data_IF_847467044693
#
_entry.id   IF_847467044693
#
_cell.length_a   1.000
_cell.length_b   1.000
_cell.length_c   1.000
_cell.angle_alpha   90.00
_cell.angle_beta   90.00
_cell.angle_gamma   90.00
#
_symmetry.space_group_name_H-M   'P 1'
#
loop_
_entity.id
_entity.type
_entity.pdbx_description
1 polymer ?
#
# COMPACT_ATOMS: atom_id res chain seq x y z
N UNK A 1 4.44 6.67 -60.92
CA UNK A 1 3.19 6.72 -59.97
C UNK A 1 4.23 5.90 -58.33
N UNK A 2 3.94 6.60 -57.31
CA UNK A 2 3.97 5.84 -56.20
C UNK A 2 4.66 7.16 -54.99
N UNK A 3 4.49 8.13 -55.17
CA UNK A 3 5.27 8.88 -53.40
C UNK A 3 4.42 9.39 -52.51
N UNK A 4 3.26 9.17 -52.64
CA UNK A 4 1.81 9.50 -52.26
C UNK A 4 1.21 8.15 -50.70
N UNK A 5 1.89 6.82 -51.30
CA UNK A 5 1.47 6.02 -50.58
C UNK A 5 2.43 5.53 -49.16
N UNK A 6 3.68 5.97 -48.98
CA UNK A 6 4.81 5.52 -48.15
C UNK A 6 4.35 6.54 -46.79
N UNK A 7 4.13 7.65 -46.88
CA UNK A 7 3.83 9.21 -45.91
C UNK A 7 2.56 8.47 -45.62
N UNK A 8 1.68 7.97 -46.02
CA UNK A 8 -0.24 7.74 -45.68
C UNK A 8 0.22 6.35 -44.75
N UNK A 9 1.36 5.69 -45.06
CA UNK A 9 0.95 4.50 -44.32
C UNK A 9 2.33 4.88 -43.32
N UNK A 10 3.29 5.69 -42.54
CA UNK A 10 3.92 6.10 -42.02
C UNK A 10 2.90 7.00 -40.73
N UNK A 11 2.11 7.66 -41.63
CA UNK A 11 1.38 8.61 -40.66
C UNK A 11 0.40 7.91 -40.20
N UNK A 12 -0.53 6.76 -40.84
CA UNK A 12 -1.33 5.45 -40.30
C UNK A 12 -0.85 5.32 -39.08
N UNK A 13 0.83 4.37 -39.13
CA UNK A 13 1.32 3.75 -38.27
C UNK A 13 1.44 4.60 -36.70
N UNK A 14 2.03 5.68 -36.56
CA UNK A 14 2.06 7.14 -35.62
C UNK A 14 0.11 7.09 -35.27
N UNK A 15 -0.26 7.61 -36.11
CA UNK A 15 -1.79 7.19 -35.71
C UNK A 15 -2.45 5.97 -34.46
N UNK A 16 -1.85 4.86 -35.32
CA UNK A 16 -2.36 3.69 -34.85
C UNK A 16 -1.52 3.61 -33.01
N UNK A 17 -0.18 4.18 -32.73
CA UNK A 17 0.63 4.04 -31.54
C UNK A 17 0.13 5.48 -30.69
N UNK A 18 -0.67 6.63 -30.98
CA UNK A 18 -1.14 7.83 -30.04
C UNK A 18 -2.33 6.77 -28.94
N UNK A 19 -3.45 5.61 -29.53
CA UNK A 19 -4.04 5.00 -28.96
C UNK A 19 -3.76 4.36 -27.92
N UNK A 20 -2.72 3.77 -27.69
CA UNK A 20 -1.57 3.10 -27.15
C UNK A 20 -0.89 3.82 -26.13
N UNK A 21 -0.31 4.68 -26.50
CA UNK A 21 0.11 5.61 -25.17
C UNK A 21 -0.82 6.35 -24.41
N UNK A 22 -1.49 6.20 -24.53
CA UNK A 22 -2.77 7.18 -24.40
C UNK A 22 -3.62 6.15 -23.07
N UNK A 23 -4.04 5.00 -23.38
CA UNK A 23 -4.01 3.50 -22.55
C UNK A 23 -2.88 3.70 -21.37
N UNK A 24 -2.07 3.61 -22.05
CA UNK A 24 -0.49 3.71 -20.64
C UNK A 24 -0.67 4.62 -19.77
N UNK A 25 -0.70 5.52 -20.28
CA UNK A 25 -0.55 7.07 -19.51
C UNK A 25 -1.98 7.04 -18.87
N UNK A 26 -3.24 6.75 -19.36
CA UNK A 26 -4.61 6.59 -18.22
C UNK A 26 -4.43 5.58 -17.18
N UNK A 27 -3.48 4.17 -17.66
CA UNK A 27 -3.48 3.36 -16.45
C UNK A 27 -2.60 3.63 -15.34
N UNK A 28 -1.18 4.54 -15.25
CA UNK A 28 -0.74 4.86 -14.90
C UNK A 28 -1.00 5.84 -14.15
N UNK A 29 -1.76 6.32 -14.18
CA UNK A 29 -2.71 7.79 -13.26
C UNK A 29 -3.83 6.79 -12.84
N UNK A 30 -4.41 5.95 -13.07
CA UNK A 30 -5.04 5.07 -12.44
C UNK A 30 -4.34 4.69 -11.24
N UNK A 31 -2.86 4.06 -11.57
CA UNK A 31 -2.23 2.85 -10.53
C UNK A 31 -1.94 4.12 -9.71
N UNK A 32 -1.13 5.36 -10.00
CA UNK A 32 -1.00 6.21 -8.78
C UNK A 32 -1.83 6.99 -7.99
N UNK A 33 -3.06 7.32 -8.57
CA UNK A 33 -4.03 8.05 -7.75
C UNK A 33 -4.85 6.37 -7.13
N UNK A 34 -4.62 5.30 -7.70
CA UNK A 34 -5.02 3.95 -6.29
C UNK A 34 -4.33 3.91 -5.31
N UNK A 35 -3.11 3.67 -5.29
CA UNK A 35 -1.91 3.89 -4.36
C UNK A 35 -1.68 4.80 -3.59
N UNK A 36 -1.98 6.03 -4.00
CA UNK A 36 -2.08 7.08 -2.86
C UNK A 36 -2.81 7.16 -1.85
N UNK A 37 -4.39 6.72 -2.30
CA UNK A 37 -5.81 6.54 -1.63
C UNK A 37 -5.69 5.32 -0.93
N UNK A 38 -4.84 4.18 -1.37
CA UNK A 38 -4.74 2.98 -0.09
C UNK A 38 -3.17 3.14 0.42
N UNK A 39 -2.55 4.72 0.99
CA UNK A 39 -2.07 4.74 1.97
C UNK A 39 -2.81 5.06 3.07
N UNK A 40 -2.89 3.63 3.69
CA UNK A 40 -3.28 3.74 5.02
C UNK A 40 -2.20 4.56 5.83
N UNK A 41 -2.13 5.29 6.94
CA UNK A 41 -1.07 5.87 7.83
C UNK A 41 -0.86 4.61 8.85
N UNK A 42 0.09 4.66 9.01
CA UNK A 42 0.50 3.47 10.14
C UNK A 42 0.04 3.94 11.78
N UNK A 43 -0.48 3.59 12.37
CA UNK A 43 -0.87 3.09 13.71
C UNK A 43 0.23 3.71 14.52
N UNK A 44 -0.21 5.11 14.79
CA UNK A 44 0.97 5.86 16.02
C UNK A 44 2.08 6.62 14.49
N UNK A 45 1.33 6.89 13.57
CA UNK A 45 2.28 7.84 12.74
C UNK A 45 1.35 9.17 12.79
N UNK A 46 1.93 11.07 12.70
CA UNK A 46 1.18 11.95 12.66
C UNK A 46 -0.07 11.72 11.56
N UNK A 47 -1.14 12.18 12.29
CA UNK A 47 -2.63 11.83 11.48
C UNK A 47 -2.90 10.22 11.19
N UNK A 48 -2.32 9.74 11.86
CA UNK A 48 -3.02 8.12 12.00
C UNK A 48 -3.45 7.63 12.62
N UNK A 49 -3.84 6.64 12.84
CA UNK A 49 -4.53 6.22 13.46
C UNK A 49 -4.23 5.80 15.03
N UNK A 50 -4.47 5.70 16.22
CA UNK A 50 -4.17 5.92 17.60
C UNK A 50 -3.37 4.01 17.86
N UNK A 51 -2.28 4.16 18.15
CA UNK A 51 -1.98 2.67 18.54
C UNK A 51 -2.88 2.44 20.16
N UNK A 52 -3.82 1.22 19.57
CA UNK A 52 -4.42 0.48 20.67
C UNK A 52 -4.20 -0.56 20.98
N UNK A 53 -3.25 -1.45 20.63
CA UNK A 53 -2.93 -2.32 21.61
C UNK A 53 -1.80 -2.48 22.66
N UNK A 54 -1.91 -2.65 23.69
CA UNK A 54 -1.18 -2.99 25.13
C UNK A 54 0.21 -2.83 24.34
N UNK A 55 1.27 -3.23 24.69
CA UNK A 55 2.65 -3.51 24.62
C UNK A 55 3.43 -3.35 26.23
N UNK A 56 4.51 -3.98 26.00
CA UNK A 56 5.69 -4.47 26.99
C UNK A 56 6.87 -3.55 26.79
N UNK A 57 7.25 -2.96 27.05
CA UNK A 57 8.60 -2.10 26.95
C UNK A 57 9.83 -3.19 27.26
N UNK A 58 10.85 -3.77 26.54
CA UNK A 58 11.99 -4.05 26.54
C UNK A 58 12.92 -3.46 27.22
N UNK A 59 13.98 -4.34 27.64
CA UNK A 59 15.20 -3.57 28.45
C UNK A 59 16.17 -2.69 27.37
N UNK A 60 16.02 -2.94 25.96
CA UNK A 60 16.82 -2.10 25.19
C UNK A 60 15.84 -1.35 24.38
N UNK A 61 14.59 -1.01 24.84
CA UNK A 61 14.07 0.12 24.98
C UNK A 61 12.76 -0.04 23.37
N UNK A 62 12.97 -0.95 22.76
CA UNK A 62 11.80 -1.70 22.11
C UNK A 62 10.25 -1.92 22.70
N UNK A 63 9.35 -1.95 21.55
CA UNK A 63 8.38 -2.44 22.28
C UNK A 63 7.53 -3.28 22.22
N UNK A 64 6.80 -4.80 22.58
CA UNK A 64 6.69 -5.55 21.82
C UNK A 64 4.85 -5.56 22.21
N UNK A 65 3.96 -5.78 20.94
CA UNK A 65 2.86 -5.63 20.92
C UNK A 65 2.38 -7.22 21.73
N UNK A 66 1.20 -7.33 22.28
CA UNK A 66 0.40 -8.41 22.91
C UNK A 66 -1.10 -7.84 22.79
N UNK A 67 -1.76 -9.63 22.44
CA UNK A 67 -3.06 -9.25 22.76
C UNK A 67 -3.66 -9.74 24.07
N UNK A 68 -4.52 -9.23 25.20
CA UNK A 68 -5.12 -9.94 26.34
C UNK A 68 -6.69 -10.90 25.16
N UNK A 69 -6.93 -11.70 26.34
CA UNK A 69 -8.12 -12.40 26.51
C UNK A 69 -8.44 -12.84 27.95
N UNK A 70 -9.43 -12.47 28.17
CA UNK A 70 -10.28 -12.64 29.30
C UNK A 70 -9.74 -11.58 30.81
N UNK A 71 -9.25 -11.96 31.87
CA UNK A 71 -9.14 -11.21 32.77
C UNK A 71 -7.52 -10.13 32.60
N UNK A 72 -7.67 -8.73 32.76
CA UNK A 72 -6.33 -8.02 32.61
C UNK A 72 -5.26 -8.86 33.16
N UNK A 73 -4.00 -8.69 32.75
CA UNK A 73 -3.00 -9.02 33.14
C UNK A 73 -2.72 -8.81 34.69
N UNK A 74 -2.69 -7.59 35.32
CA UNK A 74 -2.76 -7.00 36.84
C UNK A 74 -3.56 -7.44 37.43
N UNK A 75 -4.74 -8.06 36.91
CA UNK A 75 -5.47 -8.84 37.84
C UNK A 75 -5.95 -10.10 37.75
N UNK A 76 -4.92 -10.61 36.51
CA UNK A 76 -5.26 -12.13 36.88
C UNK A 76 -4.10 -12.84 37.88
N UNK A 77 -4.68 -14.06 38.65
CA UNK A 77 -4.07 -14.95 39.46
C UNK A 77 -2.73 -15.86 39.00
N UNK A 78 -3.55 -16.29 37.52
CA UNK A 78 -2.92 -16.90 36.34
C UNK A 78 -2.92 -16.29 35.33
N UNK A 79 -1.14 -16.76 34.38
CA UNK A 79 -1.42 -16.05 32.81
C UNK A 79 -0.71 -17.26 31.82
N UNK A 80 -1.30 -17.34 31.17
CA UNK A 80 -1.07 -18.14 30.10
C UNK A 80 -0.52 -17.26 28.48
N UNK A 81 0.83 -17.82 28.46
CA UNK A 81 1.74 -16.65 27.08
C UNK A 81 1.45 -17.39 26.09
N UNK A 82 0.92 -17.10 25.02
CA UNK A 82 1.34 -17.74 23.64
C UNK A 82 2.12 -17.31 22.56
N UNK A 83 3.19 -17.90 22.26
CA UNK A 83 4.51 -17.18 21.07
C UNK A 83 4.21 -17.87 19.96
N UNK A 84 3.95 -17.61 18.80
CA UNK A 84 3.65 -17.94 17.25
C UNK A 84 5.14 -18.04 16.97
N UNK A 85 5.81 -18.95 16.31
CA UNK A 85 6.49 -18.87 15.37
C UNK A 85 6.62 -18.22 13.74
#
# INVERSE_FOLDING_TARGET
MTIGSSRKSLLNSLLLLLPSTVVIILGKVLALTYQFMLKLKLCGSPGGPPITSPRIKLREGSHLAYKEHGLPREKSRSIVIFIHG
#
